data_IF_122810345028
#
_entry.id   IF_122810345028
#
_cell.length_a   1.000
_cell.length_b   1.000
_cell.length_c   1.000
_cell.angle_alpha   90.00
_cell.angle_beta   90.00
_cell.angle_gamma   90.00
#
_symmetry.space_group_name_H-M   'P 1'
#
loop_
_entity.id
_entity.type
_entity.pdbx_description
1 polymer ?
#
# COMPACT_ATOMS: atom_id res chain seq x y z
N UNK A 1 -9.28 11.88 -7.45
CA UNK A 1 -7.78 12.81 -6.71
C UNK A 1 -6.76 12.28 -7.95
N UNK A 2 -6.39 13.30 -8.75
CA UNK A 2 -5.55 14.07 -10.02
C UNK A 2 -4.03 13.39 -9.36
N UNK A 3 -3.51 12.58 -10.23
CA UNK A 3 -1.78 12.19 -9.97
C UNK A 3 -1.31 13.51 -10.92
N UNK A 4 -0.80 13.91 -10.11
CA UNK A 4 0.32 15.09 -11.35
C UNK A 4 1.19 14.22 -12.09
N UNK A 5 1.60 15.13 -13.28
CA UNK A 5 2.43 14.30 -14.53
C UNK A 5 3.20 13.71 -14.25
N UNK A 6 4.33 14.52 -13.15
CA UNK A 6 5.68 13.49 -12.41
C UNK A 6 5.76 12.14 -11.57
N UNK A 7 4.31 12.16 -10.87
CA UNK A 7 3.92 11.26 -10.11
C UNK A 7 3.71 10.25 -11.09
N UNK A 8 2.82 10.15 -12.14
CA UNK A 8 2.70 9.49 -13.35
C UNK A 8 3.88 8.93 -14.01
N UNK A 9 5.04 9.55 -14.65
CA UNK A 9 6.24 9.09 -15.00
C UNK A 9 6.80 8.42 -13.74
N UNK A 10 7.26 8.28 -12.64
CA UNK A 10 7.75 7.59 -11.66
C UNK A 10 7.56 6.20 -11.53
N UNK A 11 5.73 6.22 -11.75
CA UNK A 11 4.92 4.90 -11.44
C UNK A 11 5.01 4.01 -12.57
N UNK A 12 4.92 4.29 -14.20
CA UNK A 12 5.33 4.15 -15.59
C UNK A 12 6.94 3.50 -15.39
N UNK A 13 8.28 4.31 -15.19
CA UNK A 13 9.23 3.88 -15.01
C UNK A 13 9.25 2.70 -14.35
N UNK A 14 8.55 2.69 -12.79
CA UNK A 14 9.30 1.70 -12.03
C UNK A 14 8.55 0.36 -12.25
N UNK A 15 7.31 0.01 -12.94
CA UNK A 15 6.46 -1.06 -13.63
C UNK A 15 7.41 -1.08 -14.87
N UNK A 16 7.84 -0.48 -15.67
CA UNK A 16 8.41 -1.24 -16.86
C UNK A 16 9.69 -1.93 -15.92
N UNK A 17 10.43 -1.29 -15.55
CA UNK A 17 11.59 -2.06 -14.82
C UNK A 17 11.37 -3.30 -13.82
N UNK A 18 9.71 -3.71 -13.76
CA UNK A 18 9.51 -4.98 -13.02
C UNK A 18 9.71 -4.48 -11.66
N UNK A 19 9.48 -3.26 -11.09
CA UNK A 19 9.79 -2.54 -9.77
C UNK A 19 8.68 -2.23 -9.37
N UNK A 20 8.24 -2.41 -7.89
CA UNK A 20 7.11 -1.62 -7.05
C UNK A 20 7.47 -0.16 -6.92
N UNK A 21 7.30 0.64 -7.43
CA UNK A 21 6.68 2.24 -7.03
C UNK A 21 6.70 2.95 -6.05
N UNK A 22 7.71 3.53 -5.53
CA UNK A 22 8.11 4.00 -3.89
C UNK A 22 6.89 5.19 -3.45
N UNK A 23 6.03 5.79 -4.58
CA UNK A 23 5.30 6.41 -4.23
C UNK A 23 3.99 6.20 -4.63
N UNK A 24 3.32 6.78 -4.67
CA UNK A 24 2.03 6.92 -5.79
C UNK A 24 1.30 5.42 -5.56
N UNK A 25 0.92 4.40 -4.30
CA UNK A 25 0.68 3.13 -4.50
C UNK A 25 -0.98 3.36 -4.63
N UNK A 26 -1.53 4.08 -4.16
CA UNK A 26 -3.21 3.94 -4.08
C UNK A 26 -3.61 4.13 -5.71
N UNK A 27 -2.84 5.30 -6.51
CA UNK A 27 -3.22 4.62 -8.10
C UNK A 27 -3.11 3.49 -8.75
N UNK A 28 -2.41 2.66 -7.75
CA UNK A 28 -2.62 0.83 -8.48
C UNK A 28 -3.18 -0.12 -7.41
N UNK A 29 -3.67 0.28 -6.07
CA UNK A 29 -3.81 -0.43 -5.16
C UNK A 29 -5.15 -0.98 -5.47
N UNK A 30 -5.28 -1.75 -6.72
CA UNK A 30 -6.61 -2.27 -7.04
C UNK A 30 -7.35 -3.75 -6.47
N UNK A 31 -8.14 -3.54 -6.19
CA UNK A 31 -8.81 -4.99 -4.98
C UNK A 31 -8.48 -5.06 -3.61
N UNK A 32 -7.19 -3.72 -3.15
CA UNK A 32 -7.17 -3.56 -1.73
C UNK A 32 -8.19 -2.87 -1.07
N UNK A 33 -9.11 -2.55 -1.69
CA UNK A 33 -9.96 -1.51 -0.63
C UNK A 33 -10.98 -2.18 0.25
N UNK A 34 -11.39 -3.44 -0.25
CA UNK A 34 -12.00 -4.58 1.05
C UNK A 34 -11.33 -4.47 2.32
N UNK A 35 -9.93 -4.70 2.16
CA UNK A 35 -9.18 -4.66 3.20
C UNK A 35 -8.50 -3.05 4.56
N UNK A 36 -9.43 -2.04 3.66
CA UNK A 36 -8.71 -0.90 4.24
C UNK A 36 -9.66 -0.64 5.94
N UNK A 37 -11.27 -1.34 5.66
CA UNK A 37 -11.60 -0.82 6.80
C UNK A 37 -10.78 -1.05 8.55
N UNK A 38 -10.64 -3.25 7.95
CA UNK A 38 -10.04 -3.61 9.29
C UNK A 38 -8.10 -2.99 9.83
N UNK A 39 -7.58 -2.77 8.75
CA UNK A 39 -6.16 -1.77 8.47
C UNK A 39 -6.59 -0.35 9.40
N UNK A 40 -7.23 0.34 8.74
CA UNK A 40 -7.48 1.57 9.66
C UNK A 40 -7.90 1.37 11.18
N UNK A 41 -8.44 0.14 11.42
CA UNK A 41 -9.02 0.19 12.98
C UNK A 41 -7.74 0.00 13.70
N UNK A 42 -6.71 -1.30 13.08
CA UNK A 42 -5.43 -1.21 13.25
C UNK A 42 -4.76 -0.45 13.87
N UNK A 43 -4.78 0.45 12.59
CA UNK A 43 -3.82 2.02 12.60
C UNK A 43 -3.73 2.64 13.87
N UNK A 44 -5.30 2.79 14.17
CA UNK A 44 -5.77 3.93 15.08
C UNK A 44 -5.40 3.07 16.40
N UNK A 45 -5.61 1.38 16.76
CA UNK A 45 -5.40 1.03 17.93
C UNK A 45 -3.36 1.05 18.20
N UNK A 46 -2.59 1.22 17.13
CA UNK A 46 -1.31 1.42 17.00
C UNK A 46 -0.86 3.17 17.55
N UNK A 47 -1.78 3.70 16.78
CA UNK A 47 -1.77 5.28 16.85
C UNK A 47 -2.31 5.63 18.87
N UNK A 48 -2.76 4.77 19.56
CA UNK A 48 -3.23 4.97 20.49
C UNK A 48 -2.35 4.21 21.39
N UNK A 49 -0.71 3.79 20.94
CA UNK A 49 -0.05 3.52 21.68
C UNK A 49 -0.35 1.62 21.99
N UNK A 50 -1.23 1.07 21.28
CA UNK A 50 -1.25 -0.04 21.27
C UNK A 50 -0.25 -1.14 20.52
N UNK A 51 -0.11 -2.21 20.18
CA UNK A 51 0.73 -3.15 19.15
C UNK A 51 -0.23 -4.45 18.71
N UNK A 52 0.23 -4.58 17.01
CA UNK A 52 -0.37 -5.26 16.28
C UNK A 52 0.21 -5.92 15.35
N UNK A 53 0.73 -7.25 15.09
CA UNK A 53 0.79 -8.15 14.50
C UNK A 53 0.16 -8.93 13.23
N UNK A 54 0.52 -9.34 12.01
CA UNK A 54 -0.03 -9.92 10.79
C UNK A 54 0.36 -10.36 10.23
N UNK A 55 0.03 -11.39 9.43
CA UNK A 55 0.74 -12.46 8.34
C UNK A 55 0.30 -12.44 7.21
N UNK A 56 0.65 -11.73 6.12
CA UNK A 56 0.33 -11.78 5.08
C UNK A 56 0.56 -13.04 4.35
N UNK A 57 -0.70 -14.05 3.48
CA UNK A 57 -1.05 -15.49 3.34
C UNK A 57 -1.17 -15.12 1.80
N UNK A 58 -0.74 -15.83 0.81
CA UNK A 58 -0.86 -15.89 -0.52
C UNK A 58 -0.09 -16.77 -1.37
N UNK A 59 -0.18 -16.79 -2.98
CA UNK A 59 1.09 -17.59 -3.73
C UNK A 59 2.08 -16.62 -4.48
N UNK A 60 2.80 -16.83 -4.99
CA UNK A 60 3.82 -16.51 -5.36
C UNK A 60 3.62 -15.60 -6.46
N UNK A 61 3.74 -14.39 -6.47
CA UNK A 61 3.34 -13.03 -7.56
C UNK A 61 1.89 -12.70 -7.13
N UNK A 62 0.96 -12.72 -5.99
CA UNK A 62 0.34 -12.63 -5.59
C UNK A 62 -0.19 -11.14 -5.07
N UNK A 63 0.99 -10.64 -5.07
CA UNK A 63 1.16 -9.18 -4.57
C UNK A 63 1.34 -8.68 -2.68
N UNK A 64 1.38 -9.91 -2.38
CA UNK A 64 1.99 -9.66 -0.75
C UNK A 64 2.61 -8.66 -0.78
N UNK A 65 4.11 -8.18 -1.04
CA UNK A 65 4.97 -7.34 -0.95
C UNK A 65 4.63 -6.05 -1.11
N UNK A 66 3.66 -6.06 -2.16
CA UNK A 66 3.15 -4.71 -2.63
C UNK A 66 1.84 -4.45 -1.44
N UNK A 67 1.24 -5.30 -1.05
CA UNK A 67 0.58 -4.78 0.07
C UNK A 67 0.58 -4.13 1.32
N UNK A 68 1.98 -4.98 1.94
CA UNK A 68 2.82 -4.37 2.69
C UNK A 68 3.60 -2.83 2.57
N UNK A 69 3.63 -2.60 1.44
CA UNK A 69 4.17 -1.37 1.07
C UNK A 69 2.90 -0.41 1.20
N UNK A 70 1.81 -0.82 0.41
CA UNK A 70 0.48 0.04 0.65
C UNK A 70 0.15 0.31 1.79
N UNK A 71 -0.11 -0.90 2.85
CA UNK A 71 0.04 -0.42 4.23
C UNK A 71 0.75 0.34 4.86
N UNK A 72 1.78 0.41 4.71
CA UNK A 72 3.23 1.27 5.22
C UNK A 72 2.88 2.99 4.46
N UNK A 73 2.33 2.79 3.50
CA UNK A 73 2.12 3.79 3.09
C UNK A 73 1.02 4.78 3.57
N UNK A 74 0.25 4.03 3.72
CA UNK A 74 -1.06 4.31 4.52
C UNK A 74 -0.94 4.71 6.15
N UNK A 75 -0.03 3.98 6.51
CA UNK A 75 0.28 4.55 8.04
C UNK A 75 0.92 5.72 7.99
N UNK A 76 1.69 6.03 7.11
CA UNK A 76 2.12 7.43 7.24
C UNK A 76 1.41 8.62 6.41
N UNK A 77 0.29 8.32 6.22
CA UNK A 77 -1.05 9.31 5.74
C UNK A 77 -1.72 9.87 7.13
N UNK A 78 -1.94 8.88 8.36
CA UNK A 78 -2.69 9.13 9.54
C UNK A 78 -1.65 9.74 10.27
#
# INVERSE_FOLDING_TARGET
MSLSPQRREEVIDALRRGTVPRSSLDAFAVGLERFEPALEEELRKVQAGGSVFKAVRGEYGCGKTFFARWLADRARKL
#
